data_IF_689640820701
#
_entry.id   IF_689640820701
#
_cell.length_a   1.000
_cell.length_b   1.000
_cell.length_c   1.000
_cell.angle_alpha   90.00
_cell.angle_beta   90.00
_cell.angle_gamma   90.00
#
_symmetry.space_group_name_H-M   'P 1'
#
loop_
_entity.id
_entity.type
_entity.pdbx_description
1 polymer ?
#
# COMPACT_ATOMS: atom_id res chain seq x y z
N UNK A 1 12.12 -21.57 -17.99
CA UNK A 1 12.59 -21.22 -16.33
C UNK A 1 13.04 -19.81 -16.36
N UNK A 2 12.75 -18.99 -15.99
CA UNK A 2 13.40 -17.35 -16.23
C UNK A 2 13.99 -17.06 -14.57
N UNK A 3 15.27 -16.83 -15.17
CA UNK A 3 16.15 -16.72 -13.40
C UNK A 3 15.98 -15.04 -13.31
N UNK A 4 15.82 -14.76 -12.18
CA UNK A 4 15.42 -12.94 -11.69
C UNK A 4 16.54 -12.99 -10.42
N UNK A 5 17.56 -11.96 -10.78
CA UNK A 5 18.41 -11.40 -9.50
C UNK A 5 17.47 -11.03 -8.73
N UNK A 6 17.67 -11.24 -7.26
CA UNK A 6 17.06 -10.06 -6.57
C UNK A 6 18.07 -9.57 -5.37
N UNK A 7 17.78 -8.05 -5.18
CA UNK A 7 18.68 -6.89 -4.64
C UNK A 7 18.16 -6.49 -3.73
N UNK A 8 18.65 -6.30 -2.66
CA UNK A 8 18.88 -5.29 -1.10
C UNK A 8 19.44 -3.95 -1.85
N UNK A 9 18.59 -2.90 -1.61
CA UNK A 9 18.93 -1.89 -1.73
C UNK A 9 18.36 -0.63 -0.65
N UNK A 10 18.26 -1.12 0.32
CA UNK A 10 17.98 0.48 1.88
C UNK A 10 19.19 0.57 2.12
N UNK A 11 18.65 2.21 2.68
CA UNK A 11 19.63 3.58 2.43
C UNK A 11 20.61 3.05 3.23
N UNK A 12 20.82 2.25 4.28
CA UNK A 12 22.01 1.88 5.02
C UNK A 12 23.05 1.20 3.79
N UNK A 13 23.01 0.48 2.57
CA UNK A 13 23.76 0.44 1.76
C UNK A 13 24.33 0.97 1.53
N UNK A 14 25.75 0.92 1.07
CA UNK A 14 26.73 1.71 0.45
C UNK A 14 26.35 2.14 -1.34
N UNK A 15 25.41 0.48 -1.51
CA UNK A 15 25.46 0.02 -3.09
C UNK A 15 24.64 -1.40 -2.80
N UNK A 16 23.74 -1.04 -3.63
CA UNK A 16 22.53 -2.69 -3.92
C UNK A 16 23.29 -4.16 -4.31
N UNK A 17 23.04 -4.44 -2.79
CA UNK A 17 23.79 -6.22 -2.61
C UNK A 17 22.83 -7.35 -2.86
N UNK A 18 23.23 -8.31 -3.94
CA UNK A 18 22.07 -9.40 -4.27
C UNK A 18 21.84 -10.08 -2.93
N UNK A 19 20.76 -10.28 -2.75
CA UNK A 19 20.31 -11.59 -1.90
C UNK A 19 20.11 -12.81 -2.47
N UNK A 20 19.86 -12.89 -3.46
CA UNK A 20 19.73 -14.65 -4.51
C UNK A 20 18.76 -14.32 -5.64
N UNK A 21 18.22 -15.46 -5.69
CA UNK A 21 17.76 -15.43 -7.39
C UNK A 21 15.95 -15.71 -6.86
N UNK A 22 15.09 -15.15 -7.54
CA UNK A 22 13.62 -16.31 -8.31
C UNK A 22 13.91 -17.16 -9.52
N UNK A 23 13.18 -18.24 -9.08
CA UNK A 23 13.15 -18.97 -10.31
C UNK A 23 11.78 -18.88 -10.76
N UNK A 24 11.38 -17.91 -11.73
CA UNK A 24 9.93 -17.88 -12.43
C UNK A 24 9.85 -19.18 -13.03
N UNK A 25 9.10 -20.20 -12.83
CA UNK A 25 8.91 -21.94 -13.55
C UNK A 25 7.22 -21.62 -13.78
N UNK A 26 7.34 -22.22 -14.98
CA UNK A 26 6.19 -22.15 -15.51
C UNK A 26 4.89 -23.84 -14.65
N UNK A 27 4.28 -23.68 -13.80
CA UNK A 27 3.38 -24.67 -13.43
C UNK A 27 2.26 -24.64 -13.91
N UNK A 28 1.62 -25.56 -14.64
CA UNK A 28 0.93 -26.05 -15.51
C UNK A 28 0.18 -24.59 -16.67
N UNK A 29 -0.87 -24.09 -16.16
CA UNK A 29 -0.92 -22.12 -16.19
C UNK A 29 -0.52 -21.19 -15.27
N UNK A 30 0.34 -21.53 -14.83
CA UNK A 30 0.19 -19.99 -13.29
C UNK A 30 2.07 -20.61 -13.43
N UNK A 31 2.86 -18.88 -13.02
CA UNK A 31 4.22 -18.95 -12.81
C UNK A 31 4.23 -19.12 -11.02
N UNK A 32 5.09 -19.87 -10.78
CA UNK A 32 5.28 -20.26 -9.52
C UNK A 32 6.68 -19.41 -9.09
N UNK A 33 6.80 -18.92 -8.15
CA UNK A 33 7.99 -18.53 -7.81
C UNK A 33 9.21 -19.25 -6.69
N UNK A 34 9.67 -19.81 -7.21
CA UNK A 34 10.92 -20.08 -6.02
C UNK A 34 11.68 -19.07 -5.76
N UNK A 35 12.31 -19.43 -4.35
CA UNK A 35 13.14 -17.83 -3.78
C UNK A 35 14.62 -19.19 -3.18
N UNK A 36 15.74 -18.45 -3.32
CA UNK A 36 17.14 -19.00 -2.96
C UNK A 36 17.95 -18.20 -2.71
N UNK A 37 18.35 -17.85 -1.40
CA UNK A 37 19.45 -17.07 -0.89
C UNK A 37 20.64 -17.39 -1.64
N UNK A 38 21.73 -16.02 -2.32
CA UNK A 38 22.89 -16.52 -2.77
C UNK A 38 23.90 -16.52 -1.10
N UNK A 39 24.88 -17.77 -1.09
CA UNK A 39 25.39 -17.79 0.08
C UNK A 39 26.22 -17.06 0.53
N UNK A 40 26.88 -15.81 -0.27
CA UNK A 40 26.99 -14.94 0.17
C UNK A 40 26.23 -13.63 0.50
N UNK A 41 25.00 -13.53 0.62
CA UNK A 41 24.28 -13.15 1.27
C UNK A 41 23.69 -13.43 2.71
N UNK A 42 23.83 -14.49 2.64
CA UNK A 42 23.53 -15.55 4.23
C UNK A 42 24.58 -14.93 5.09
N UNK A 43 26.02 -14.45 4.24
CA UNK A 43 27.23 -14.22 5.47
C UNK A 43 27.79 -12.62 5.32
N UNK A 44 26.51 -12.10 4.58
CA UNK A 44 26.98 -10.67 4.54
C UNK A 44 26.37 -9.86 5.83
N UNK A 45 27.12 -8.91 6.84
CA UNK A 45 26.58 -8.62 7.90
C UNK A 45 25.87 -7.08 7.28
N UNK A 46 25.87 -6.47 6.68
CA UNK A 46 25.65 -5.56 5.90
C UNK A 46 23.86 -5.69 5.38
N UNK A 47 23.94 -7.07 5.35
CA UNK A 47 22.10 -7.44 5.07
C UNK A 47 21.79 -7.62 6.42
N UNK A 48 22.34 -7.20 7.24
CA UNK A 48 21.34 -7.86 8.62
C UNK A 48 19.87 -7.81 9.01
N UNK A 49 19.55 -9.21 8.32
CA UNK A 49 17.75 -8.51 8.71
C UNK A 49 16.88 -10.00 9.17
N UNK A 50 16.38 -9.71 9.93
CA UNK A 50 15.89 -10.95 10.85
C UNK A 50 14.96 -11.67 10.06
N UNK A 51 14.15 -10.91 8.89
CA UNK A 51 13.40 -12.37 8.16
C UNK A 51 12.78 -10.85 7.06
N UNK A 52 12.37 -11.33 6.00
CA UNK A 52 11.86 -10.43 5.04
C UNK A 52 10.49 -10.80 4.90
N UNK A 53 10.49 -12.02 5.14
CA UNK A 53 9.17 -12.94 4.48
C UNK A 53 8.57 -13.93 5.15
N UNK A 54 8.12 -14.61 5.87
CA UNK A 54 7.96 -15.37 7.52
C UNK A 54 7.43 -16.64 6.62
N UNK A 55 7.73 -16.94 5.25
CA UNK A 55 7.69 -18.05 4.39
C UNK A 55 9.19 -18.21 4.05
N UNK A 56 10.23 -17.18 3.85
CA UNK A 56 11.65 -17.08 3.57
C UNK A 56 12.30 -16.97 4.76
N UNK A 57 13.31 -18.25 4.54
CA UNK A 57 13.90 -18.68 6.19
C UNK A 57 15.26 -18.26 5.75
N UNK A 58 16.18 -17.85 6.57
CA UNK A 58 17.35 -17.80 6.24
C UNK A 58 18.32 -19.28 6.16
N UNK A 59 18.29 -20.18 5.14
CA UNK A 59 19.44 -20.98 4.77
C UNK A 59 19.31 -21.13 3.08
N UNK A 60 20.73 -21.89 2.93
CA UNK A 60 20.72 -22.13 1.44
C UNK A 60 19.58 -23.00 0.79
N UNK A 61 19.60 -23.17 -0.55
CA UNK A 61 18.33 -23.82 -0.90
C UNK A 61 17.32 -23.04 -1.10
N UNK A 62 16.46 -23.85 -2.48
CA UNK A 62 15.61 -23.75 -2.75
C UNK A 62 14.43 -23.82 -1.86
N UNK A 63 13.76 -22.41 -1.76
CA UNK A 63 11.95 -22.27 -0.94
C UNK A 63 10.84 -21.68 -1.92
N UNK A 64 9.99 -22.17 -1.42
CA UNK A 64 8.45 -22.48 -1.46
C UNK A 64 7.62 -21.81 -1.26
N UNK A 65 6.57 -20.94 -2.45
CA UNK A 65 5.48 -19.81 -1.36
C UNK A 65 4.75 -21.43 -0.45
N UNK A 66 3.66 -20.82 -0.22
CA UNK A 66 2.42 -21.81 0.95
C UNK A 66 1.66 -22.84 -0.19
N UNK A 67 0.97 -23.70 0.15
CA UNK A 67 0.24 -24.42 -0.40
C UNK A 67 -1.02 -23.25 -1.02
N UNK A 68 -1.18 -23.73 -2.34
CA UNK A 68 -2.34 -22.60 -3.14
C UNK A 68 -1.72 -20.66 -3.58
N UNK A 69 -0.57 -20.68 -3.21
CA UNK A 69 0.36 -19.27 -3.46
C UNK A 69 1.11 -19.36 -4.44
N UNK A 70 1.18 -18.22 -5.26
CA UNK A 70 2.31 -18.92 -6.47
C UNK A 70 3.28 -17.47 -6.45
N UNK A 71 3.09 -16.85 -5.43
CA UNK A 71 4.56 -15.94 -4.88
C UNK A 71 4.30 -15.74 -3.55
N UNK A 72 5.82 -15.80 -3.06
CA UNK A 72 5.79 -15.04 -1.51
C UNK A 72 5.07 -13.90 -1.48
N UNK A 73 4.84 -13.12 0.02
CA UNK A 73 4.35 -11.90 -0.24
C UNK A 73 5.14 -10.66 -0.08
N UNK A 74 6.50 -10.59 0.11
CA UNK A 74 7.62 -9.66 -0.39
C UNK A 74 8.01 -9.57 -1.37
N UNK A 75 7.65 -10.54 -2.62
CA UNK A 75 7.65 -10.31 -4.15
C UNK A 75 5.89 -9.55 -4.45
N UNK A 76 5.22 -10.15 -3.73
CA UNK A 76 3.44 -9.28 -4.11
C UNK A 76 3.69 -8.31 -3.75
N UNK A 77 4.43 -7.54 -2.75
CA UNK A 77 4.29 -6.29 -2.31
C UNK A 77 5.38 -5.35 -3.07
N UNK A 78 6.31 -5.82 -3.87
CA UNK A 78 6.94 -5.39 -4.72
C UNK A 78 6.27 -5.24 -6.63
N UNK A 79 5.04 -5.91 -6.70
CA UNK A 79 4.51 -6.29 -7.57
C UNK A 79 3.42 -5.02 -8.22
N UNK A 80 2.92 -4.83 -9.10
CA UNK A 80 1.64 -3.71 -9.13
C UNK A 80 0.32 -4.26 -8.76
N UNK A 81 -0.32 -3.60 -7.45
CA UNK A 81 -1.61 -3.78 -7.44
C UNK A 81 -2.55 -3.77 -8.49
N UNK A 82 -3.91 -4.04 -7.93
CA UNK A 82 -5.33 -4.23 -9.25
C UNK A 82 -5.03 -3.50 -10.26
N UNK A 83 -4.77 -1.83 -10.07
CA UNK A 83 -5.12 -0.87 -11.24
C UNK A 83 -3.54 -0.96 -12.01
N UNK A 84 -2.61 -1.00 -11.47
CA UNK A 84 -1.61 -1.16 -12.71
C UNK A 84 -1.52 -3.17 -13.04
N UNK A 85 -2.34 -3.39 -12.63
CA UNK A 85 -2.32 -5.29 -13.36
C UNK A 85 -3.28 -5.30 -14.47
N UNK A 86 -4.34 -3.79 -14.07
CA UNK A 86 -5.00 -3.48 -15.04
C UNK A 86 -4.84 -2.82 -16.16
N UNK A 87 -4.10 -2.32 -16.48
CA UNK A 87 -3.18 -1.51 -16.94
C UNK A 87 -2.25 -1.79 -18.05
N UNK A 88 -1.38 -3.19 -16.93
CA UNK A 88 -0.53 -3.65 -18.22
C UNK A 88 -1.57 -5.00 -18.97
N UNK A 89 -2.43 -5.16 -18.32
CA UNK A 89 -3.59 -6.17 -19.28
C UNK A 89 -3.88 -5.07 -20.06
N UNK A 90 -4.02 -3.95 -20.39
CA UNK A 90 -4.75 -3.43 -21.28
C UNK A 90 -3.88 -2.78 -22.16
N UNK A 91 -2.70 -3.02 -21.89
CA UNK A 91 -1.70 -2.85 -22.92
C UNK A 91 -1.56 -3.48 -23.70
N UNK A 92 -1.55 -4.90 -23.11
CA UNK A 92 -1.31 -6.24 -23.89
C UNK A 92 -2.21 -6.59 -24.91
N UNK A 93 -3.04 -6.10 -24.53
CA UNK A 93 -4.79 -6.20 -25.11
C UNK A 93 -3.93 -5.56 -26.47
N UNK A 94 -4.04 -3.91 -26.35
CA UNK A 94 -3.85 -3.17 -27.35
C UNK A 94 -2.72 -3.70 -28.14
N UNK A 95 -1.24 -3.52 -27.91
CA UNK A 95 -0.10 -4.66 -28.56
C UNK A 95 -0.55 -5.53 -29.06
N UNK A 96 -0.86 -6.49 -28.83
CA UNK A 96 -2.03 -7.83 -29.32
C UNK A 96 -2.72 -7.14 -30.32
N UNK A 97 -4.05 -6.41 -30.58
CA UNK A 97 -4.51 -5.86 -31.46
C UNK A 97 -3.46 -4.59 -32.58
N UNK A 98 -2.74 -4.21 -32.25
CA UNK A 98 -1.75 -3.34 -33.09
C UNK A 98 -0.85 -4.46 -33.62
N UNK A 99 -0.48 -5.13 -33.42
CA UNK A 99 0.43 -6.55 -34.21
C UNK A 99 1.25 -6.39 -33.35
N UNK A 100 2.08 -5.87 -32.66
CA UNK A 100 2.90 -5.48 -31.83
C UNK A 100 3.05 -6.92 -30.99
N UNK A 101 2.33 -7.38 -30.31
CA UNK A 101 2.34 -9.20 -29.73
C UNK A 101 1.42 -9.95 -30.22
N UNK A 102 1.96 -11.25 -30.38
CA UNK A 102 1.31 -12.55 -30.91
C UNK A 102 -0.16 -12.07 -29.77
N UNK A 103 -1.29 -13.48 -31.12
CA UNK A 103 -2.21 -13.51 -30.85
C UNK A 103 -2.16 -14.61 -29.59
N UNK A 104 -3.14 -14.30 -27.95
CA UNK A 104 -2.53 -15.24 -26.73
C UNK A 104 -1.54 -15.46 -26.08
N UNK A 105 -0.74 -14.10 -26.30
CA UNK A 105 0.09 -13.98 -25.35
C UNK A 105 -0.62 -13.53 -24.00
N UNK A 106 -0.21 -14.09 -22.73
CA UNK A 106 -0.40 -13.42 -21.46
C UNK A 106 0.33 -12.41 -20.87
N UNK A 107 0.21 -12.10 -19.82
CA UNK A 107 1.32 -11.86 -18.44
C UNK A 107 0.82 -12.93 -17.47
N UNK A 108 1.90 -13.28 -17.18
CA UNK A 108 2.19 -13.80 -15.68
C UNK A 108 3.04 -13.29 -15.35
N UNK A 109 2.60 -13.45 -13.12
CA UNK A 109 3.44 -12.97 -12.49
C UNK A 109 4.82 -12.40 -12.31
N UNK A 110 5.47 -13.40 -13.22
CA UNK A 110 6.96 -12.44 -13.45
C UNK A 110 6.66 -11.41 -14.55
N UNK A 111 6.14 -11.42 -15.06
CA UNK A 111 6.13 -9.95 -15.95
C UNK A 111 5.26 -8.56 -15.38
N UNK A 112 4.54 -9.06 -14.15
CA UNK A 112 3.72 -7.86 -13.92
C UNK A 112 5.05 -7.74 -12.53
N UNK A 113 5.80 -8.38 -12.10
CA UNK A 113 6.99 -8.29 -11.12
C UNK A 113 7.81 -7.51 -12.18
N UNK A 114 7.97 -7.70 -13.00
CA UNK A 114 9.87 -7.13 -13.73
C UNK A 114 8.68 -6.23 -14.57
N UNK A 115 7.33 -5.94 -14.94
CA UNK A 115 6.77 -4.44 -15.49
C UNK A 115 6.97 -3.39 -14.68
N UNK A 116 7.31 -3.10 -13.41
CA UNK A 116 7.00 -2.21 -12.79
C UNK A 116 8.39 -1.14 -12.45
N UNK A 117 8.49 -0.08 -13.16
CA UNK A 117 9.61 0.78 -13.06
C UNK A 117 10.44 1.08 -11.72
N UNK A 118 11.85 0.49 -12.05
CA UNK A 118 12.42 0.55 -11.02
C UNK A 118 12.02 1.56 -9.68
N UNK A 119 12.70 2.89 -10.68
CA UNK A 119 12.65 3.87 -10.02
C UNK A 119 11.48 3.75 -8.84
N UNK A 120 10.08 3.70 -8.95
CA UNK A 120 8.91 3.76 -8.32
C UNK A 120 7.98 2.50 -8.30
N UNK A 121 9.20 1.27 -7.77
CA UNK A 121 9.11 0.43 -7.09
C UNK A 121 8.77 0.75 -5.68
N UNK A 122 7.99 -0.42 -4.62
CA UNK A 122 7.81 0.08 -3.61
C UNK A 122 9.07 -1.07 -2.21
N UNK A 123 9.47 0.02 -1.51
CA UNK A 123 10.64 -1.05 -0.62
C UNK A 123 11.70 -0.88 -1.72
N UNK A 124 12.86 -1.79 -0.98
CA UNK A 124 13.99 -1.57 -1.42
C UNK A 124 14.50 -2.83 -2.08
N UNK A 125 13.36 -3.63 -2.42
CA UNK A 125 13.69 -4.98 -3.44
C UNK A 125 13.86 -4.23 -4.80
N UNK A 126 14.76 -4.82 -5.10
CA UNK A 126 15.24 -4.39 -7.22
C UNK A 126 15.33 -5.70 -7.84
N UNK A 127 15.27 -5.64 -9.05
CA UNK A 127 16.01 -6.74 -9.71
C UNK A 127 16.49 -6.80 -11.28
N UNK A 128 17.22 -7.88 -11.69
CA UNK A 128 17.55 -7.72 -12.54
C UNK A 128 17.65 -9.34 -13.62
N UNK A 129 17.66 -9.04 -14.65
CA UNK A 129 17.71 -10.52 -15.36
C UNK A 129 19.29 -11.21 -15.96
N UNK A 130 19.54 -9.86 -15.51
CA UNK A 130 21.76 -10.64 -15.63
C UNK A 130 22.07 -9.40 -14.91
N UNK A 131 23.23 -10.11 -14.28
CA UNK A 131 24.06 -9.35 -12.94
C UNK A 131 25.12 -7.91 -14.20
N UNK A 132 25.11 -7.86 -15.24
CA UNK A 132 25.18 -6.68 -15.86
C UNK A 132 24.62 -5.67 -16.18
N UNK A 133 23.03 -6.14 -16.42
CA UNK A 133 22.09 -4.92 -16.86
C UNK A 133 21.92 -4.40 -15.70
N UNK A 134 20.46 -3.04 -16.39
CA UNK A 134 20.03 -2.43 -15.56
C UNK A 134 19.04 -3.03 -14.59
N UNK A 135 18.64 -2.76 -13.45
CA UNK A 135 17.48 -2.47 -12.73
C UNK A 135 16.41 -2.34 -13.91
N UNK A 136 14.93 -3.26 -13.49
CA UNK A 136 13.83 -3.52 -14.24
C UNK A 136 13.01 -3.07 -13.83
N UNK A 137 12.01 -2.54 -14.27
CA UNK A 137 11.93 -1.71 -15.16
C UNK A 137 12.67 -0.51 -15.39
N UNK A 138 13.70 -0.38 -16.66
CA UNK A 138 14.53 0.41 -16.80
C UNK A 138 14.08 1.86 -17.84
N UNK A 139 12.83 1.53 -18.46
CA UNK A 139 12.42 2.20 -19.54
C UNK A 139 12.03 3.51 -19.33
N UNK A 140 13.05 4.83 -19.77
CA UNK A 140 13.37 5.73 -19.48
C UNK A 140 11.39 6.96 -19.87
N UNK A 141 10.66 6.11 -20.81
CA UNK A 141 9.05 6.80 -21.31
C UNK A 141 7.89 6.39 -20.18
N UNK A 142 8.90 5.51 -18.89
CA UNK A 142 7.65 5.00 -18.24
C UNK A 142 7.97 5.90 -16.58
N UNK A 143 8.93 7.25 -16.59
CA UNK A 143 9.04 7.91 -15.45
C UNK A 143 8.11 8.76 -15.01
N UNK A 144 7.93 8.86 -13.35
CA UNK A 144 6.94 9.35 -12.79
C UNK A 144 6.38 11.07 -13.38
N UNK A 145 5.76 10.99 -13.79
CA UNK A 145 5.09 12.64 -14.18
C UNK A 145 5.06 13.82 -12.78
N UNK A 146 5.98 14.95 -13.10
CA UNK A 146 5.48 15.76 -12.44
C UNK A 146 4.51 16.38 -11.61
N UNK A 147 3.80 16.78 -10.49
CA UNK A 147 2.81 17.30 -10.02
C UNK A 147 2.17 18.29 -11.10
N UNK A 148 2.63 19.30 -12.14
CA UNK A 148 2.07 19.86 -13.25
C UNK A 148 1.10 19.08 -14.40
N UNK A 149 1.66 18.18 -14.44
CA UNK A 149 0.90 16.84 -15.09
C UNK A 149 -0.81 16.45 -14.81
N UNK A 150 -0.78 16.68 -13.19
CA UNK A 150 -2.22 16.11 -12.21
C UNK A 150 -3.56 16.47 -13.46
N UNK A 151 -3.50 17.15 -13.69
CA UNK A 151 -4.47 17.74 -14.75
C UNK A 151 -4.95 16.30 -15.75
N UNK A 152 -3.94 16.08 -16.73
CA UNK A 152 -3.72 15.36 -17.69
C UNK A 152 -4.08 13.80 -17.41
N UNK A 153 -3.47 13.34 -16.04
CA UNK A 153 -3.26 12.44 -15.11
C UNK A 153 -4.48 11.76 -15.32
N UNK A 154 -5.62 12.87 -14.25
CA UNK A 154 -6.82 12.72 -13.93
C UNK A 154 -8.25 12.36 -15.39
N UNK A 155 -7.79 13.18 -16.67
CA UNK A 155 -8.41 13.17 -17.85
C UNK A 155 -8.13 12.15 -18.16
N UNK A 156 -6.56 11.37 -18.40
CA UNK A 156 -6.65 10.00 -19.09
C UNK A 156 -7.22 8.75 -18.05
N UNK A 157 -7.30 8.76 -16.67
CA UNK A 157 -7.92 8.15 -16.00
C UNK A 157 -9.19 7.71 -16.15
N UNK A 158 -10.16 9.09 -15.77
CA UNK A 158 -11.14 8.96 -16.33
C UNK A 158 -12.24 8.32 -18.04
N UNK A 159 -10.86 9.16 -19.12
CA UNK A 159 -11.33 8.58 -20.07
C UNK A 159 -10.74 7.14 -20.12
N UNK A 160 -10.14 6.35 -19.56
CA UNK A 160 -9.77 5.17 -19.53
C UNK A 160 -10.75 4.16 -18.96
N UNK A 161 -11.26 4.67 -17.84
CA UNK A 161 -12.58 4.14 -17.15
C UNK A 161 -13.63 4.16 -18.12
N UNK A 162 -14.19 5.19 -18.97
CA UNK A 162 -15.12 5.26 -19.78
C UNK A 162 -14.45 4.61 -20.93
N UNK A 163 -13.66 3.86 -21.12
CA UNK A 163 -13.53 3.09 -22.48
C UNK A 163 -12.93 1.58 -22.37
N UNK A 164 -13.75 0.70 -21.84
CA UNK A 164 -13.71 -0.57 -20.75
C UNK A 164 -13.06 -1.13 -21.60
N UNK A 165 -13.08 -1.14 -23.26
CA UNK A 165 -12.95 -2.10 -24.24
C UNK A 165 -11.89 -1.75 -25.30
N UNK A 166 -10.90 -1.04 -24.05
CA UNK A 166 -9.83 -0.03 -24.78
C UNK A 166 -9.77 0.01 -25.75
N UNK A 167 -10.66 0.82 -27.10
CA UNK A 167 -11.22 0.89 -28.37
C UNK A 167 -10.81 2.64 -28.95
N UNK A 168 -10.64 3.64 -28.45
CA UNK A 168 -10.37 4.45 -28.74
C UNK A 168 -8.80 5.17 -28.91
N UNK A 169 -8.52 5.62 -30.21
CA UNK A 169 -7.36 6.25 -30.91
C UNK A 169 -6.31 6.90 -29.58
N UNK A 170 -6.86 7.68 -28.82
CA UNK A 170 -6.34 8.21 -27.47
C UNK A 170 -5.34 7.20 -26.60
N UNK A 171 -6.51 5.64 -26.43
CA UNK A 171 -5.88 5.03 -25.55
C UNK A 171 -4.73 4.49 -25.22
N UNK A 172 -3.57 4.31 -26.57
CA UNK A 172 -2.85 4.54 -25.75
C UNK A 172 -1.21 5.10 -25.13
N UNK A 173 -2.18 6.48 -25.63
CA UNK A 173 -1.05 7.78 -24.70
C UNK A 173 -1.45 7.69 -23.47
N UNK A 174 -3.24 7.37 -23.21
CA UNK A 174 -3.66 7.51 -21.54
C UNK A 174 -2.78 6.46 -21.07
N UNK A 175 -2.86 4.94 -21.54
CA UNK A 175 -2.15 3.87 -20.58
C UNK A 175 -0.71 4.38 -20.78
N UNK A 176 0.01 4.87 -21.85
CA UNK A 176 1.42 5.10 -21.54
C UNK A 176 1.37 6.09 -20.77
N UNK A 177 0.45 6.99 -20.39
CA UNK A 177 0.79 8.57 -18.82
C UNK A 177 0.60 7.43 -17.74
N UNK A 178 -0.51 6.86 -17.62
CA UNK A 178 -0.67 6.17 -16.06
C UNK A 178 0.02 4.63 -16.23
N UNK A 179 0.47 3.91 -17.41
CA UNK A 179 1.71 2.86 -16.89
C UNK A 179 2.67 3.10 -16.08
N UNK A 180 3.06 4.12 -16.32
CA UNK A 180 4.85 4.36 -15.53
C UNK A 180 4.96 4.41 -14.35
N UNK A 181 3.63 5.40 -13.43
CA UNK A 181 3.28 4.90 -12.27
C UNK A 181 2.82 4.55 -11.65
N UNK A 182 2.25 3.29 -11.97
CA UNK A 182 1.59 2.25 -11.58
C UNK A 182 2.12 1.61 -10.10
N UNK A 183 2.34 2.36 -9.10
CA UNK A 183 3.29 1.65 -8.46
C UNK A 183 2.20 0.63 -7.42
N UNK A 184 2.63 -0.27 -6.51
CA UNK A 184 2.05 -1.58 -5.84
C UNK A 184 1.36 -0.90 -4.30
N UNK A 185 1.26 0.09 -3.97
CA UNK A 185 0.36 0.61 -3.05
C UNK A 185 -1.18 0.51 -3.01
N UNK A 186 -1.66 -0.78 -2.65
CA UNK A 186 -3.07 -1.20 -2.62
C UNK A 186 -4.08 -0.54 -3.35
N UNK A 187 -5.08 -1.23 -3.40
CA UNK A 187 -5.95 -0.92 -4.12
C UNK A 187 -6.75 -0.79 -6.11
N UNK A 188 -7.83 -0.68 -6.08
CA UNK A 188 -8.33 -1.15 -7.33
C UNK A 188 -8.53 0.71 -8.26
N UNK A 189 -8.66 1.57 -7.07
CA UNK A 189 -8.60 2.73 -7.48
C UNK A 189 -7.93 3.31 -8.90
N UNK A 190 -8.15 4.30 -9.28
CA UNK A 190 -7.39 4.79 -10.40
C UNK A 190 -5.88 5.40 -9.18
N UNK A 191 -5.22 5.47 -9.96
CA UNK A 191 -3.66 6.28 -9.23
C UNK A 191 -2.47 6.13 -10.00
N UNK A 192 -1.63 6.91 -9.55
CA UNK A 192 -0.35 7.30 -10.47
C UNK A 192 0.69 7.49 -9.34
N UNK A 193 1.97 7.31 -9.76
CA UNK A 193 3.18 7.67 -8.88
C UNK A 193 3.41 9.10 -9.80
N UNK A 194 3.57 10.39 -8.86
CA UNK A 194 3.78 11.88 -9.71
C UNK A 194 5.24 12.08 -8.14
N UNK A 195 6.09 12.93 -8.96
CA UNK A 195 7.05 13.58 -8.39
C UNK A 195 6.70 15.03 -8.17
N UNK A 196 7.35 15.60 -7.07
CA UNK A 196 7.06 17.31 -6.54
C UNK A 196 8.73 18.01 -7.71
N UNK A 197 8.22 18.79 -7.17
CA UNK A 197 9.70 19.85 -7.86
C UNK A 197 11.00 19.56 -6.84
N UNK A 198 11.00 18.87 -5.94
CA UNK A 198 12.17 18.64 -5.32
C UNK A 198 12.57 17.03 -5.47
N UNK A 199 11.73 16.06 -6.07
CA UNK A 199 11.78 14.68 -6.69
C UNK A 199 11.08 14.06 -5.71
N UNK A 200 10.46 14.56 -4.69
CA UNK A 200 9.75 13.44 -3.91
C UNK A 200 8.96 12.96 -4.90
N UNK A 201 9.19 11.74 -4.47
CA UNK A 201 7.57 10.62 -4.65
C UNK A 201 6.44 10.56 -3.94
N UNK A 202 5.46 10.83 -4.62
CA UNK A 202 3.87 11.07 -4.06
C UNK A 202 3.13 9.58 -5.03
N UNK A 203 2.16 9.25 -4.48
CA UNK A 203 1.11 8.77 -4.37
C UNK A 203 -0.32 9.48 -5.26
N UNK A 204 -1.06 9.69 -6.50
CA UNK A 204 -2.10 10.81 -6.66
C UNK A 204 -2.90 9.41 -6.53
N UNK A 205 -4.08 9.67 -6.21
CA UNK A 205 -5.39 8.90 -5.92
C UNK A 205 -6.55 9.53 -6.51
N UNK A 206 -6.40 9.18 -8.16
CA UNK A 206 -7.40 10.11 -8.79
C UNK A 206 -9.18 10.00 -8.50
N UNK A 207 -9.95 10.70 -8.36
CA UNK A 207 -11.50 10.43 -8.86
C UNK A 207 -12.07 9.67 -9.62
N UNK A 208 -12.48 8.47 -8.91
CA UNK A 208 -13.52 7.55 -10.28
C UNK A 208 -14.57 8.09 -10.83
N UNK A 209 -15.20 8.12 -12.11
CA UNK A 209 -16.00 7.86 -12.80
C UNK A 209 -17.31 7.01 -12.02
N UNK A 210 -17.33 6.76 -11.19
CA UNK A 210 -17.94 5.43 -10.38
C UNK A 210 -18.51 6.02 -9.09
N UNK A 211 -17.22 7.67 -8.52
CA UNK A 211 -17.76 7.56 -7.39
C UNK A 211 -18.99 8.58 -6.80
N UNK A 212 -19.67 8.14 -5.74
CA UNK A 212 -21.23 9.14 -5.75
C UNK A 212 -21.15 9.91 -4.88
N UNK A 213 -19.60 10.07 -3.67
CA UNK A 213 -19.30 11.08 -3.63
C UNK A 213 -17.81 11.51 -3.53
N UNK A 214 -17.26 12.42 -2.94
CA UNK A 214 -15.80 12.90 -2.91
C UNK A 214 -14.87 12.28 -1.93
N UNK A 215 -14.56 11.08 -2.69
CA UNK A 215 -13.76 9.58 -1.69
C UNK A 215 -12.33 10.60 -1.46
N UNK A 216 -11.57 11.51 -2.29
CA UNK A 216 -9.99 11.97 -2.32
C UNK A 216 -10.33 13.13 -1.30
N UNK A 217 -11.30 14.12 -1.03
CA UNK A 217 -11.62 14.70 -0.03
C UNK A 217 -11.97 14.39 1.30
N UNK A 218 -12.91 13.04 1.29
CA UNK A 218 -13.16 12.83 2.95
C UNK A 218 -11.93 11.86 3.10
N UNK A 219 -11.07 11.16 2.31
CA UNK A 219 -9.48 10.56 2.87
C UNK A 219 -8.75 11.70 3.21
N UNK A 220 -8.59 12.79 2.31
CA UNK A 220 -8.12 13.84 3.31
C UNK A 220 -8.52 14.31 4.97
N UNK A 221 -9.81 14.40 4.27
CA UNK A 221 -10.30 14.85 6.13
C UNK A 221 -9.77 13.89 7.35
N UNK A 222 -9.42 12.91 6.79
CA UNK A 222 -9.69 11.89 7.82
C UNK A 222 -7.86 11.96 7.90
N UNK A 223 -7.31 12.08 7.08
CA UNK A 223 -5.87 12.16 7.25
C UNK A 223 -5.45 13.71 8.08
N UNK A 224 -6.04 14.54 8.08
CA UNK A 224 -5.81 16.03 9.27
C UNK A 224 -6.60 15.36 10.17
N UNK A 225 -7.29 14.64 10.57
CA UNK A 225 -8.01 14.23 11.82
C UNK A 225 -7.06 13.46 13.07
N UNK A 226 -6.71 12.30 11.78
CA UNK A 226 -5.73 11.51 12.39
C UNK A 226 -4.49 11.98 12.78
N UNK A 227 -3.55 13.32 12.29
CA UNK A 227 -3.00 13.81 12.06
C UNK A 227 -3.01 14.91 13.50
N UNK A 228 -3.88 15.06 13.87
CA UNK A 228 -4.23 16.23 14.96
C UNK A 228 -4.51 15.53 16.16
N UNK A 229 -4.95 13.72 16.32
CA UNK A 229 -4.75 12.72 17.30
C UNK A 229 -3.72 12.68 17.43
N UNK A 230 -2.63 12.72 16.59
CA UNK A 230 -1.20 12.59 16.44
C UNK A 230 -0.74 11.39 16.47
N UNK A 231 -1.53 10.57 15.39
CA UNK A 231 -0.66 9.55 14.59
C UNK A 231 0.45 9.74 13.68
N UNK A 232 0.94 8.87 13.44
CA UNK A 232 2.08 9.20 12.60
C UNK A 232 1.29 9.27 10.86
N UNK A 233 1.02 9.65 10.43
CA UNK A 233 0.16 9.66 9.06
C UNK A 233 0.79 10.03 7.76
N UNK A 234 0.94 9.61 6.66
CA UNK A 234 1.51 9.78 5.54
C UNK A 234 0.92 11.39 4.88
N UNK A 235 2.05 12.09 4.51
CA UNK A 235 1.76 13.30 4.76
C UNK A 235 0.86 13.49 3.30
N UNK A 236 -0.19 14.54 3.49
CA UNK A 236 -1.48 14.35 1.86
C UNK A 236 -1.81 15.85 1.87
N UNK A 237 -2.21 15.83 0.90
CA UNK A 237 -2.60 16.93 -0.01
C UNK A 237 -3.93 16.86 -0.59
N UNK A 238 -4.82 17.65 -0.86
CA UNK A 238 -6.00 17.01 -1.40
C UNK A 238 -6.34 18.57 -2.42
N UNK A 239 -6.22 18.33 -3.85
CA UNK A 239 -6.82 19.31 -4.27
C UNK A 239 -7.72 18.89 -5.76
N UNK A 240 -8.35 19.80 -6.42
CA UNK A 240 -9.66 19.55 -7.34
C UNK A 240 -8.86 20.06 -9.02
N UNK A 241 -8.71 18.92 -9.86
CA UNK A 241 -7.73 19.42 -11.09
C UNK A 241 -8.80 19.72 -12.28
N UNK A 242 -9.32 18.33 -12.65
CA UNK A 242 -10.59 18.36 -14.02
C UNK A 242 -11.63 17.68 -13.75
N UNK A 243 -12.07 17.59 -12.53
CA UNK A 243 -13.15 17.61 -12.02
C UNK A 243 -13.82 17.74 -10.40
N UNK A 244 -14.73 18.30 -10.30
CA UNK A 244 -15.13 18.40 -9.16
C UNK A 244 -15.10 18.07 -7.63
N UNK A 245 -14.39 16.68 -7.64
CA UNK A 245 -13.76 16.17 -6.83
C UNK A 245 -12.18 16.02 -6.38
N UNK A 246 -11.84 15.83 -5.21
CA UNK A 246 -10.43 16.28 -5.24
C UNK A 246 -9.74 14.70 -5.50
N UNK A 247 -8.90 15.40 -6.24
CA UNK A 247 -7.73 14.33 -6.36
C UNK A 247 -7.03 14.24 -5.07
N UNK A 248 -6.77 13.38 -4.45
CA UNK A 248 -5.48 13.13 -3.12
C UNK A 248 -4.60 12.60 -2.80
N UNK A 249 -3.05 13.48 -2.92
CA UNK A 249 -1.87 12.85 -3.49
C UNK A 249 -1.37 12.37 -1.62
N UNK A 250 -0.71 11.65 -1.88
CA UNK A 250 0.40 11.50 0.13
C UNK A 250 1.56 10.94 -0.70
N UNK A 251 2.20 11.54 0.20
CA UNK A 251 3.39 11.41 -0.05
C UNK A 251 3.81 10.27 0.24
N UNK A 252 4.80 9.08 -0.10
CA UNK A 252 5.47 7.79 -0.28
C UNK A 252 6.57 8.26 1.06
N UNK A 253 6.19 7.27 2.17
CA UNK A 253 6.90 7.00 3.49
C UNK A 253 8.37 5.87 3.15
N UNK A 254 8.29 5.48 1.95
CA UNK A 254 9.26 4.32 1.85
C UNK A 254 10.28 4.53 0.96
N UNK A 255 10.68 6.01 1.15
CA UNK A 255 11.90 7.04 0.68
C UNK A 255 12.01 7.83 1.56
N UNK A 256 13.36 8.02 1.61
CA UNK A 256 14.13 9.30 2.70
C UNK A 256 13.98 10.99 1.99
N UNK A 257 14.07 11.55 2.66
CA UNK A 257 14.12 12.58 2.03
C UNK A 257 15.14 12.83 0.69
N UNK A 258 16.53 12.40 1.45
CA UNK A 258 17.36 12.10 0.04
C UNK A 258 17.27 11.14 -1.02
N UNK A 259 15.69 10.59 -0.92
CA UNK A 259 15.71 9.46 -2.41
C UNK A 259 16.09 8.47 -1.83
N UNK A 260 16.61 7.97 -0.84
CA UNK A 260 17.07 6.74 -0.13
C UNK A 260 15.72 5.74 -0.25
N UNK A 261 16.14 4.52 -0.34
CA UNK A 261 14.99 3.31 -0.58
C UNK A 261 14.57 2.69 1.72
N UNK A 262 13.68 2.87 1.65
CA UNK A 262 13.35 2.07 2.73
C UNK A 262 12.43 0.72 2.72
N UNK A 263 12.50 -0.30 2.76
CA UNK A 263 11.98 -1.50 2.55
C UNK A 263 11.56 -2.10 3.35
N UNK A 264 9.80 -1.90 2.58
CA UNK A 264 8.26 -2.28 3.21
C UNK A 264 7.61 -3.54 3.06
N UNK A 265 7.00 -4.07 3.73
CA UNK A 265 6.40 -5.07 3.79
C UNK A 265 4.84 -4.94 4.09
N UNK A 266 4.12 -5.85 3.44
CA UNK A 266 2.79 -5.21 4.48
C UNK A 266 2.56 -6.11 5.21
N UNK A 267 1.39 -5.70 5.77
CA UNK A 267 0.74 -6.73 7.21
C UNK A 267 0.31 -7.83 6.57
N UNK A 268 -0.53 -7.67 5.47
CA UNK A 268 -0.49 -8.95 4.72
C UNK A 268 0.49 -10.02 4.53
N UNK A 269 1.42 -9.24 3.95
CA UNK A 269 2.89 -10.13 3.94
C UNK A 269 3.65 -10.85 5.33
N UNK A 270 3.33 -9.77 6.40
CA UNK A 270 4.08 -10.45 7.77
C UNK A 270 3.36 -11.06 8.09
N UNK A 271 1.89 -11.24 8.02
CA UNK A 271 1.11 -12.02 9.32
C UNK A 271 0.71 -13.57 8.43
N UNK A 272 1.54 -13.34 7.02
CA UNK A 272 1.15 -14.82 5.87
C UNK A 272 -0.42 -14.55 5.22
N UNK A 273 -1.33 -13.93 5.71
CA UNK A 273 -2.71 -13.72 4.96
C UNK A 273 -2.70 -13.30 3.52
N UNK A 274 -3.87 -13.71 3.09
CA UNK A 274 -4.27 -13.87 1.45
C UNK A 274 -5.06 -12.55 1.27
N UNK A 275 -4.43 -11.86 -0.17
CA UNK A 275 -5.76 -10.79 -0.22
C UNK A 275 -7.16 -11.25 -0.20
N UNK A 276 -7.97 -10.48 0.33
CA UNK A 276 -9.66 -10.38 0.82
C UNK A 276 -9.47 -11.37 2.37
N UNK A 277 -8.13 -11.63 2.75
CA UNK A 277 -8.98 -12.68 4.37
C UNK A 277 -8.98 -11.10 5.30
N UNK A 278 -10.07 -11.53 6.12
CA UNK A 278 -10.95 -10.35 7.05
C UNK A 278 -11.28 -11.08 7.99
N UNK A 279 -11.87 -10.29 9.02
CA UNK A 279 -12.51 -10.72 10.55
C UNK A 279 -13.46 -12.18 10.04
N UNK A 280 -14.10 -12.28 8.86
CA UNK A 280 -14.98 -13.81 9.04
C UNK A 280 -13.35 -14.96 8.77
N UNK A 281 -12.49 -14.84 8.57
CA UNK A 281 -11.70 -15.62 8.43
C UNK A 281 -10.88 -15.44 9.77
N UNK A 282 -10.83 -14.89 10.80
CA UNK A 282 -10.07 -14.79 11.58
C UNK A 282 -9.23 -13.53 11.72
N UNK A 283 -9.20 -13.20 10.47
CA UNK A 283 -7.83 -12.01 10.40
C UNK A 283 -7.84 -10.55 11.51
N UNK A 284 -6.96 -10.38 12.57
CA UNK A 284 -7.49 -9.26 13.22
C UNK A 284 -6.05 -8.16 13.91
N UNK A 285 -6.23 -7.03 14.38
CA UNK A 285 -4.89 -6.63 14.75
C UNK A 285 -3.94 -7.10 15.63
N UNK A 286 -4.42 -7.84 16.37
CA UNK A 286 -3.47 -9.00 16.73
C UNK A 286 -2.49 -9.88 16.49
N UNK A 287 -2.86 -10.43 15.49
CA UNK A 287 -1.53 -10.25 14.51
C UNK A 287 -0.74 -9.55 13.83
N UNK A 288 -0.96 -8.08 13.61
CA UNK A 288 0.44 -7.30 13.77
C UNK A 288 0.62 -6.99 14.83
N UNK A 289 -0.02 -7.48 15.63
CA UNK A 289 0.73 -6.83 17.42
C UNK A 289 1.42 -8.03 17.84
N UNK A 290 0.94 -9.25 17.32
CA UNK A 290 2.57 -10.03 17.41
C UNK A 290 3.49 -10.42 16.26
N UNK A 291 3.36 -9.46 15.18
CA UNK A 291 4.65 -9.07 14.42
C UNK A 291 5.09 -8.03 15.15
N UNK A 292 4.93 -6.70 15.41
CA UNK A 292 5.49 -5.84 16.15
C UNK A 292 6.25 -6.46 17.68
N UNK A 293 5.85 -7.62 18.07
CA UNK A 293 6.21 -7.78 19.58
C UNK A 293 7.43 -8.87 18.68
N UNK A 294 7.23 -10.11 18.03
CA UNK A 294 8.21 -10.52 17.75
C UNK A 294 9.46 -10.22 16.70
N UNK A 295 8.91 -9.02 16.03
CA UNK A 295 9.84 -8.48 15.17
C UNK A 295 10.37 -7.37 14.90
N UNK A 296 9.23 -6.18 16.20
CA UNK A 296 9.63 -4.63 15.97
C UNK A 296 10.77 -4.55 16.42
N UNK A 297 11.20 -3.10 16.04
CA UNK A 297 12.14 -2.48 16.54
C UNK A 297 12.67 -1.33 17.95
N UNK A 298 11.35 -0.76 17.95
CA UNK A 298 10.19 -0.06 18.84
C UNK A 298 9.19 -0.68 19.36
N UNK A 299 8.67 -2.04 19.46
CA UNK A 299 7.42 -2.70 20.03
C UNK A 299 6.16 -1.70 21.03
N UNK A 300 7.07 -1.15 22.04
CA UNK A 300 5.86 -0.34 22.61
C UNK A 300 5.48 0.86 21.96
N UNK A 301 5.86 1.53 21.62
CA UNK A 301 5.56 2.47 20.53
C UNK A 301 4.68 2.29 19.05
N UNK A 302 5.29 1.28 19.12
CA UNK A 302 4.49 0.87 17.50
C UNK A 302 3.20 0.19 17.67
N UNK A 303 3.25 -0.48 19.30
CA UNK A 303 2.27 -1.16 19.90
C UNK A 303 1.02 -0.33 20.01
N UNK A 304 1.48 0.83 20.71
CA UNK A 304 0.31 1.75 21.19
C UNK A 304 0.21 2.97 20.11
N UNK A 305 0.76 2.91 19.22
CA UNK A 305 0.32 3.40 17.82
C UNK A 305 -0.54 2.72 17.20
N UNK A 306 -0.59 1.35 17.14
CA UNK A 306 -1.55 0.45 16.68
C UNK A 306 -2.82 0.40 17.02
N UNK A 307 -2.90 0.34 18.77
CA UNK A 307 -3.97 0.61 19.07
C UNK A 307 -4.44 1.87 18.93
N UNK A 308 -3.77 3.08 18.88
CA UNK A 308 -4.23 4.36 18.58
C UNK A 308 -5.57 4.16 17.29
N UNK A 309 -4.54 3.70 16.48
CA UNK A 309 -5.16 3.20 14.99
C UNK A 309 -6.54 2.90 14.86
N UNK A 310 -6.92 1.60 16.01
CA UNK A 310 -7.70 1.02 16.15
C UNK A 310 -9.15 2.12 16.69
N UNK A 311 -8.56 2.41 17.45
CA UNK A 311 -9.69 3.45 18.32
C UNK A 311 -10.00 4.55 17.15
N UNK A 312 -8.99 5.19 16.50
CA UNK A 312 -9.58 6.45 15.44
C UNK A 312 -10.01 5.75 14.29
N UNK A 313 -9.98 4.35 14.05
CA UNK A 313 -10.46 3.61 12.71
C UNK A 313 -12.20 3.37 13.41
N UNK A 314 -12.56 3.01 14.35
CA UNK A 314 -13.99 2.91 15.43
C UNK A 314 -14.74 4.32 15.41
N UNK A 315 -13.81 5.28 15.34
CA UNK A 315 -14.46 6.63 15.83
C UNK A 315 -14.55 7.55 14.54
N UNK A 316 -14.18 6.98 13.39
CA UNK A 316 -14.14 7.29 11.89
C UNK A 316 -14.91 6.42 10.83
N UNK A 317 -15.69 5.58 11.40
CA UNK A 317 -15.84 4.25 10.73
C UNK A 317 -15.48 4.07 9.83
N UNK A 318 -13.62 3.55 9.52
CA UNK A 318 -12.71 2.80 8.73
C UNK A 318 -13.03 1.60 8.28
N UNK A 319 -13.83 1.81 8.16
CA UNK A 319 -14.60 0.34 7.72
C UNK A 319 -13.90 -1.00 7.21
N UNK A 320 -12.83 -0.33 5.56
CA UNK A 320 -12.31 -1.43 5.01
C UNK A 320 -10.88 -0.44 5.01
N UNK A 321 -10.49 -0.86 6.23
CA UNK A 321 -9.44 -1.01 7.13
C UNK A 321 -8.83 -2.56 7.16
N UNK A 322 -8.30 -2.52 6.02
CA UNK A 322 -7.68 -4.28 5.82
C UNK A 322 -6.38 -4.44 5.86
N UNK A 323 -5.52 -5.83 5.48
CA UNK A 323 -3.90 -6.20 6.08
C UNK A 323 -3.52 -5.26 4.72
N UNK A 324 -3.89 -4.58 4.30
CA UNK A 324 -2.84 -4.36 3.53
C UNK A 324 -2.77 -2.58 3.20
N UNK A 325 -3.48 -1.92 3.94
CA UNK A 325 -3.52 -0.79 4.53
C UNK A 325 -2.80 -0.44 5.59
N UNK A 326 -2.01 -1.80 6.16
CA UNK A 326 -0.78 -1.15 7.82
C UNK A 326 0.31 -1.74 7.03
N UNK A 327 1.19 -1.56 7.23
CA UNK A 327 2.44 -1.67 6.51
C UNK A 327 3.71 -1.76 7.80
N UNK A 328 4.86 -2.19 6.95
CA UNK A 328 6.13 -2.17 8.30
C UNK A 328 7.08 -1.62 6.93
N UNK A 329 8.32 -0.87 7.83
CA UNK A 329 9.36 -0.55 7.10
C UNK A 329 10.40 -0.87 7.78
N UNK A 330 11.50 -1.64 7.32
CA UNK A 330 12.51 -2.24 7.62
C UNK A 330 13.73 -1.69 8.60
N UNK A 331 14.17 -1.76 9.72
CA UNK A 331 14.85 -1.07 10.61
C UNK A 331 16.05 -1.35 10.22
N UNK A 332 17.16 -1.86 9.55
CA UNK A 332 18.29 -2.38 9.35
C UNK A 332 18.88 -3.32 10.66
N UNK A 333 19.27 -4.81 10.63
CA UNK A 333 19.74 -4.68 11.88
C UNK A 333 18.92 -4.54 13.57
N UNK A 334 17.79 -4.05 12.78
CA UNK A 334 17.25 -3.46 14.59
C UNK A 334 15.62 -4.17 14.30
N UNK A 335 15.37 -4.72 13.37
CA UNK A 335 13.67 -5.28 13.18
C UNK A 335 13.05 -3.98 12.24
N UNK A 336 11.47 -4.35 12.40
CA UNK A 336 10.30 -3.53 11.86
C UNK A 336 9.91 -2.78 12.10
N UNK A 337 9.24 -1.32 11.85
CA UNK A 337 8.78 -0.42 12.57
C UNK A 337 7.42 -0.54 11.67
N UNK A 338 6.07 -0.09 12.35
CA UNK A 338 4.78 0.30 11.57
C UNK A 338 5.49 1.34 10.84
N UNK A 339 4.50 1.73 9.50
CA UNK A 339 4.84 2.35 8.51
C UNK A 339 3.84 3.29 8.91
N UNK A 340 3.90 5.14 8.84
CA UNK A 340 2.66 5.66 8.53
C UNK A 340 1.59 5.10 8.74
N UNK A 341 0.09 5.46 9.02
CA UNK A 341 -1.44 5.64 8.70
C UNK A 341 -1.09 5.86 7.08
N UNK A 342 -2.27 5.21 6.56
CA UNK A 342 -2.16 5.46 5.25
C UNK A 342 -3.42 4.66 4.72
N UNK A 343 -4.41 5.47 3.36
CA UNK A 343 -5.38 4.88 2.84
C UNK A 343 -6.86 4.71 4.36
N UNK A 344 -7.14 5.50 4.51
CA UNK A 344 -8.37 5.30 5.62
C UNK A 344 -9.82 6.39 5.35
N UNK A 345 -10.44 5.89 5.29
CA UNK A 345 -11.70 6.32 4.59
C UNK A 345 -12.79 6.21 5.39
N UNK A 346 -13.85 6.92 5.61
CA UNK A 346 -15.13 7.07 6.20
C UNK A 346 -16.15 6.64 5.79
N UNK A 347 -16.62 5.30 5.95
CA UNK A 347 -18.18 5.07 5.35
C UNK A 347 -19.34 5.05 6.13
N UNK A 348 -20.06 6.00 5.94
CA UNK A 348 -21.50 6.15 6.42
C UNK A 348 -22.20 4.57 6.73
N UNK A 349 -22.69 4.29 7.84
CA UNK A 349 -23.17 3.38 8.02
C UNK A 349 -23.36 1.57 7.99
N UNK A 350 -21.91 1.42 8.44
CA UNK A 350 -21.02 0.75 7.94
C UNK A 350 -21.07 0.19 9.73
N UNK A 351 -20.90 -1.63 9.56
CA UNK A 351 -21.64 -2.20 11.08
C UNK A 351 -20.08 -2.96 12.12
N UNK A 352 -18.84 -2.80 11.05
CA UNK A 352 -17.72 -3.53 11.88
C UNK A 352 -16.46 -2.98 10.88
N UNK A 353 -15.19 -2.83 11.75
CA UNK A 353 -14.15 -3.41 11.08
C UNK A 353 -13.79 -4.43 10.12
N UNK A 354 -12.99 -4.31 8.79
CA UNK A 354 -12.50 -5.57 8.09
C UNK A 354 -11.47 -5.98 8.86
N UNK A 355 -11.21 -6.08 9.89
CA UNK A 355 -10.21 -6.89 11.01
C UNK A 355 -10.97 -7.38 12.22
N UNK A 356 -10.57 -8.29 13.26
CA UNK A 356 -11.03 -8.55 14.62
C UNK A 356 -10.11 -7.43 15.30
N UNK A 357 -11.03 -7.09 16.51
CA UNK A 357 -10.07 -6.22 17.41
C UNK A 357 -10.28 -6.65 18.39
N UNK A 358 -10.49 -8.15 18.90
CA UNK A 358 -10.42 -9.05 19.78
C UNK A 358 -10.36 -10.44 18.66
N UNK A 359 -10.51 -11.49 19.80
CA UNK A 359 -10.01 -13.03 18.65
C UNK A 359 -11.51 -13.20 17.43
N UNK A 360 -12.68 -12.29 18.02
CA UNK A 360 -13.18 -12.42 17.26
C UNK A 360 -14.34 -11.70 16.55
N UNK A 361 -14.53 -9.80 16.82
CA UNK A 361 -15.33 -9.22 17.55
C UNK A 361 -14.89 -8.13 16.57
N UNK A 362 -15.24 -7.28 15.82
CA UNK A 362 -14.93 -6.38 14.42
C UNK A 362 -15.84 -5.18 14.94
N UNK A 363 -16.78 -4.92 15.63
CA UNK A 363 -17.84 -4.20 16.01
C UNK A 363 -16.98 -2.71 16.32
N UNK A 364 -18.19 -2.03 15.61
CA UNK A 364 -17.75 -0.79 15.91
C UNK A 364 -17.94 0.13 17.42
N UNK A 365 -17.09 -0.25 18.12
CA UNK A 365 -17.60 -0.16 19.72
C UNK A 365 -15.54 -0.29 20.20
N UNK A 366 -16.28 0.92 21.02
CA UNK A 366 -14.72 1.55 21.83
C UNK A 366 -14.80 0.36 23.57
N UNK A 367 -15.70 -0.02 23.74
CA UNK A 367 -15.21 -0.96 24.72
C UNK A 367 -14.58 -2.23 24.09
N UNK A 368 -14.20 -2.53 23.07
CA UNK A 368 -13.66 -3.68 22.08
C UNK A 368 -12.05 -3.38 22.42
N UNK A 369 -12.08 -1.95 21.99
CA UNK A 369 -10.58 -1.38 22.05
C UNK A 369 -10.00 -0.81 23.41
N UNK A 370 -10.68 -0.83 24.52
CA UNK A 370 -10.74 -1.22 26.05
C UNK A 370 -10.06 -2.62 26.84
N UNK A 371 -10.88 -3.46 26.17
CA UNK A 371 -10.56 -4.58 26.44
C UNK A 371 -9.51 -5.50 25.88
N UNK A 372 -8.94 -4.95 24.80
CA UNK A 372 -7.34 -5.67 24.34
C UNK A 372 -6.31 -4.48 24.49
N UNK A 373 -6.12 -3.20 24.76
CA UNK A 373 -5.27 -2.01 25.22
C UNK A 373 -4.33 -2.79 25.89
N UNK A 374 -4.62 -3.68 26.97
CA UNK A 374 -3.27 -4.28 27.79
C UNK A 374 -2.24 -5.62 26.73
N UNK A 375 -2.85 -5.74 25.72
CA UNK A 375 -2.61 -6.85 24.59
C UNK A 375 -1.12 -5.71 24.28
N UNK A 376 -1.80 -4.55 24.15
CA UNK A 376 -0.98 -3.47 22.90
C UNK A 376 -0.12 -2.48 23.88
N UNK A 377 -0.23 -3.11 25.11
CA UNK A 377 1.06 -2.70 26.19
C UNK A 377 0.39 -1.16 26.98
N UNK A 378 -0.64 -0.71 26.51
CA UNK A 378 -1.88 0.35 26.87
C UNK A 378 -2.19 -0.08 27.88
N UNK A 379 -2.02 1.17 29.20
CA UNK A 379 -2.52 1.12 30.30
C UNK A 379 -4.01 1.72 30.16
N UNK A 380 -4.72 1.31 31.03
CA UNK A 380 -6.39 1.36 31.50
C UNK A 380 -6.76 2.95 31.35
N UNK A 381 -5.37 3.53 32.18
CA UNK A 381 -5.35 5.23 32.00
C UNK A 381 -5.04 5.65 30.89
N UNK A 382 -3.83 5.70 30.44
CA UNK A 382 -4.04 5.36 29.11
C UNK A 382 -4.37 5.65 27.42
N UNK A 383 -5.27 4.46 28.02
CA UNK A 383 -6.40 4.16 27.09
C UNK A 383 -7.71 5.19 26.57
N UNK A 384 -8.54 5.13 28.32
CA UNK A 384 -9.48 6.54 28.72
C UNK A 384 -8.97 8.22 27.81
N UNK A 385 -7.61 8.28 27.94
CA UNK A 385 -7.12 9.80 27.79
C UNK A 385 -7.12 9.54 26.51
N UNK A 386 -6.47 8.64 25.42
CA UNK A 386 -6.67 8.97 24.46
C UNK A 386 -8.01 8.79 23.67
N UNK A 387 -8.75 7.66 23.93
CA UNK A 387 -10.38 7.69 23.55
C UNK A 387 -10.71 8.92 23.70
N UNK A 388 -10.43 9.89 25.06
CA UNK A 388 -11.32 10.92 25.07
C UNK A 388 -10.63 12.58 24.66
N UNK A 389 -9.33 12.34 24.02
CA UNK A 389 -8.69 13.12 22.91
C UNK A 389 -9.20 12.91 21.92
N UNK A 390 -9.69 11.67 21.55
CA UNK A 390 -9.83 11.33 19.70
C UNK A 390 -11.35 11.79 19.50
N UNK A 391 -12.20 11.24 20.87
CA UNK A 391 -13.30 11.64 20.39
C UNK A 391 -13.60 13.40 20.37
N UNK A 392 -12.85 14.02 21.12
CA UNK A 392 -12.70 15.74 21.20
C UNK A 392 -12.24 16.04 19.57
N UNK A 393 -11.42 15.55 18.91
CA UNK A 393 -10.85 15.93 18.16
C UNK A 393 -11.54 15.82 16.81
N UNK A 394 -12.07 13.91 16.54
CA UNK A 394 -12.80 13.60 15.98
C UNK A 394 -14.38 14.22 15.62
N UNK A 395 -14.66 14.63 16.57
CA UNK A 395 -15.90 15.65 16.78
C UNK A 395 -15.45 16.92 16.23
N UNK A 396 -14.86 17.77 16.21
CA UNK A 396 -14.09 18.88 14.71
C UNK A 396 -14.60 17.91 13.09
N UNK A 397 -14.61 17.15 13.01
CA UNK A 397 -14.79 16.87 11.50
C UNK A 397 -15.94 17.38 10.70
N UNK A 398 -17.19 18.05 11.07
CA UNK A 398 -17.46 18.98 10.12
C UNK A 398 -16.93 20.28 10.19
N UNK A 399 -16.11 20.62 10.85
CA UNK A 399 -15.40 21.99 10.60
C UNK A 399 -14.04 21.55 9.77
N UNK A 400 -13.39 20.21 9.89
CA UNK A 400 -12.35 20.07 8.53
C UNK A 400 -12.77 19.94 7.48
N UNK A 401 -14.05 19.02 7.08
CA UNK A 401 -14.56 18.78 6.02
C UNK A 401 -15.26 20.34 5.20
N UNK A 402 -15.48 21.21 5.64
CA UNK A 402 -16.02 22.52 5.28
C UNK A 402 -14.88 23.09 4.87
N UNK A 403 -13.45 23.20 5.63
CA UNK A 403 -12.22 23.76 5.55
C UNK A 403 -11.82 22.95 3.87
N UNK A 404 -12.11 21.59 3.92
CA UNK A 404 -11.67 20.96 2.64
C UNK A 404 -12.61 21.16 1.55
N UNK A 405 -13.46 21.65 1.67
CA UNK A 405 -15.05 22.39 0.78
C UNK A 405 -15.74 21.37 0.10
N UNK A 406 -15.61 20.42 1.29
CA UNK A 406 -16.74 19.28 0.96
C UNK A 406 -18.37 20.27 1.45
N UNK A 407 -19.36 20.02 0.22
CA UNK A 407 -20.67 20.00 0.62
C UNK A 407 -21.22 19.93 1.62
N UNK A 408 -22.22 21.04 2.04
CA UNK A 408 -23.01 20.52 3.32
C UNK A 408 -24.05 19.02 3.02
N UNK A 409 -24.33 18.98 1.85
CA UNK A 409 -25.04 17.60 1.45
C UNK A 409 -23.74 16.20 2.12
N UNK A 410 -22.91 16.32 1.26
CA UNK A 410 -21.80 15.54 1.42
C UNK A 410 -21.46 15.47 2.59
N UNK A 411 -21.21 16.46 4.02
CA UNK A 411 -21.47 16.16 5.26
C UNK A 411 -22.28 15.76 5.97
N UNK A 412 -24.22 16.62 5.50
CA UNK A 412 -24.97 15.33 6.19
C UNK A 412 -24.81 13.70 5.84
N UNK A 413 -24.56 13.66 4.74
CA UNK A 413 -24.54 11.89 4.01
C UNK A 413 -23.39 11.09 4.80
N UNK A 414 -22.28 12.10 4.87
CA UNK A 414 -21.25 11.13 5.78
C UNK A 414 -20.86 11.29 7.28
N UNK A 415 -22.29 11.93 7.79
CA UNK A 415 -22.15 12.53 9.19
C UNK A 415 -22.50 11.17 9.96
N UNK A 416 -23.18 9.84 9.84
CA UNK A 416 -23.10 8.83 10.40
C UNK A 416 -22.15 7.86 10.33
N UNK A 417 -20.80 8.45 9.40
CA UNK A 417 -19.11 7.31 10.04
C UNK A 417 -18.91 8.52 11.44
N UNK A 418 -19.26 9.43 11.79
CA UNK A 418 -18.48 9.97 13.04
C UNK A 418 -19.60 9.93 14.50
N UNK A 419 -20.52 9.16 14.47
CA UNK A 419 -21.64 8.84 15.64
C UNK A 419 -20.68 8.88 16.67
N UNK A 420 -19.79 7.96 16.98
CA UNK A 420 -18.93 7.47 18.45
C UNK A 420 -17.80 8.83 18.49
N UNK A 421 -18.38 9.80 17.59
CA UNK A 421 -17.06 11.22 18.67
C UNK A 421 -17.70 11.98 19.13
N UNK A 422 -17.41 13.03 20.08
CA UNK A 422 -17.90 14.15 20.80
C UNK A 422 -18.95 14.84 20.13
N UNK A 423 -19.72 15.43 20.87
CA UNK A 423 -20.95 15.92 20.22
C UNK A 423 -20.79 17.20 20.55
#
# INVERSE_FOLDING_TARGET
>A
MTLIAVYADWETLQRPRRLGFLHAGKARSTNVFEFEYDTAALADPELNFTTLDPRIKLFEGRQFPGQHQTRFGVFADSSPDRWGQLLMKRRLERDIRDGLAPKGTKLYESDFLLGVHDRYRVGAIRYKLNDEGNFLDDRDGLAAPPFVELRALEQASRALENDPDNMSLDGREWLRMLIAPGGSLGGARPKASVADKNGHLWIAKFPSTRDDYDVGGWEFVVSVLANQCGLRVAKGIAQCYASDHHCFMVKRFDRTETGGRLHFASAMTMTDRVDGDDASVGASYLELAEVLMEHGSEPDKDLRELWSRIVFNILVSNTDDHMRNHGFLLDPGRGWRLSDAYDMNPVAHADGLKLNITDADNALDLELAREVAGYFRVSRVDAEEIIENFQEVVGQWAKVARATGLSKREQDNMAPAFHLSAK
#
